data_IF_365445615352
#
_entry.id   IF_365445615352
#
_cell.length_a   1.000
_cell.length_b   1.000
_cell.length_c   1.000
_cell.angle_alpha   90.00
_cell.angle_beta   90.00
_cell.angle_gamma   90.00
#
_symmetry.space_group_name_H-M   'P 1'
#
loop_
_entity.id
_entity.type
_entity.pdbx_description
1 polymer ?
#
# COMPACT_ATOMS: atom_id res chain seq x y z
N UNK A 1 -12.10 -40.85 1.32
CA UNK A 1 -12.56 -39.30 1.39
C UNK A 1 -11.80 -38.43 0.84
N UNK A 2 -12.80 -37.45 0.13
CA UNK A 2 -12.05 -35.84 -0.30
C UNK A 2 -12.00 -34.76 0.67
N UNK A 3 -10.67 -35.28 0.92
CA UNK A 3 -9.80 -34.58 2.03
C UNK A 3 -9.66 -32.74 1.53
N UNK A 4 -9.39 -32.93 0.21
CA UNK A 4 -9.21 -31.56 -0.20
C UNK A 4 -10.47 -30.91 -0.74
N UNK A 5 -11.12 -31.77 -0.89
CA UNK A 5 -12.67 -30.78 -1.30
C UNK A 5 -13.66 -30.55 -0.09
N UNK A 6 -13.06 -31.36 1.29
CA UNK A 6 -13.68 -30.78 2.61
C UNK A 6 -12.60 -29.29 2.64
N UNK A 7 -11.66 -29.20 2.45
CA UNK A 7 -10.81 -27.88 2.95
C UNK A 7 -11.01 -27.28 2.14
N UNK A 8 -11.19 -26.70 0.82
CA UNK A 8 -11.69 -26.04 -0.32
C UNK A 8 -13.06 -25.55 0.54
N UNK A 9 -13.95 -26.49 0.93
CA UNK A 9 -15.55 -25.74 1.25
C UNK A 9 -15.41 -25.50 2.77
N UNK A 10 -14.91 -25.35 3.13
CA UNK A 10 -14.16 -24.68 4.74
C UNK A 10 -13.39 -23.95 4.30
N UNK A 11 -12.23 -23.13 3.65
CA UNK A 11 -12.10 -22.04 3.20
C UNK A 11 -13.27 -20.70 2.46
N UNK A 12 -14.15 -21.78 1.55
CA UNK A 12 -15.21 -21.13 0.64
C UNK A 12 -16.15 -21.09 1.70
N UNK A 13 -16.22 -21.10 3.13
CA UNK A 13 -17.18 -20.92 4.07
C UNK A 13 -17.15 -19.81 4.48
N UNK A 14 -15.72 -18.77 4.52
CA UNK A 14 -15.49 -18.21 5.14
C UNK A 14 -14.16 -17.39 4.67
N UNK A 15 -13.87 -16.84 3.44
CA UNK A 15 -13.06 -16.53 2.91
C UNK A 15 -12.68 -15.28 2.93
N UNK A 16 -10.73 -15.16 3.67
CA UNK A 16 -10.03 -14.37 3.57
C UNK A 16 -9.74 -13.03 2.33
N UNK A 17 -10.37 -12.08 2.47
CA UNK A 17 -10.86 -10.83 0.78
C UNK A 17 -9.56 -9.70 1.33
N UNK A 18 -8.84 -10.09 -0.19
CA UNK A 18 -8.03 -8.83 -0.48
C UNK A 18 -8.67 -7.73 -0.99
N UNK A 19 -8.90 -6.63 -0.34
CA UNK A 19 -9.98 -5.73 -1.45
C UNK A 19 -8.86 -5.02 -2.24
N UNK A 20 -8.65 -4.86 -3.72
CA UNK A 20 -7.79 -4.05 -4.33
C UNK A 20 -8.82 -2.95 -5.49
N UNK A 21 -9.22 -1.60 -4.59
CA UNK A 21 -9.88 -0.58 -4.95
C UNK A 21 -8.97 0.44 -5.84
N UNK A 22 -9.90 0.51 -7.23
CA UNK A 22 -9.05 1.02 -8.41
C UNK A 22 -9.81 2.42 -8.28
N UNK A 23 -9.00 3.39 -9.08
CA UNK A 23 -9.46 4.90 -8.94
C UNK A 23 -10.91 5.25 -9.34
N UNK A 24 -11.57 6.04 -8.85
CA UNK A 24 -13.34 5.87 -8.99
C UNK A 24 -14.02 4.37 -8.58
N UNK A 25 -12.83 3.47 -8.00
CA UNK A 25 -13.69 2.27 -7.26
C UNK A 25 -14.61 2.58 -5.89
N UNK A 26 -14.44 4.11 -5.32
CA UNK A 26 -14.95 4.44 -4.23
C UNK A 26 -16.51 4.30 -4.20
N UNK A 27 -17.21 3.89 -4.56
CA UNK A 27 -18.53 3.49 -4.43
C UNK A 27 -19.09 1.84 -4.43
N UNK A 28 -18.40 1.16 -5.32
CA UNK A 28 -18.03 -0.17 -5.74
C UNK A 28 -17.35 -0.42 -3.91
N UNK A 29 -16.00 0.44 -3.33
CA UNK A 29 -15.58 -0.49 -2.41
C UNK A 29 -16.31 -0.28 -1.42
N UNK A 30 -17.00 0.88 -1.06
CA UNK A 30 -18.07 1.02 -0.26
C UNK A 30 -19.10 -0.54 -0.12
N UNK A 31 -19.62 -0.50 -1.12
CA UNK A 31 -20.63 -1.63 -1.35
C UNK A 31 -20.28 -3.16 -0.75
N UNK A 32 -18.80 -3.41 -1.34
CA UNK A 32 -17.92 -4.48 -1.30
C UNK A 32 -17.85 -4.76 0.56
N UNK A 33 -17.27 -3.48 1.26
CA UNK A 33 -17.27 -3.47 2.59
C UNK A 33 -18.00 -3.90 3.38
N UNK A 34 -19.60 -3.62 3.18
CA UNK A 34 -20.74 -3.31 3.69
C UNK A 34 -20.89 -5.12 3.46
N UNK A 35 -21.03 -5.98 2.23
CA UNK A 35 -21.22 -6.79 2.05
C UNK A 35 -20.74 -8.30 2.78
N UNK A 36 -19.22 -7.94 2.36
CA UNK A 36 -18.27 -8.59 3.40
C UNK A 36 -18.69 -8.95 4.77
N UNK A 37 -19.04 -7.46 5.43
CA UNK A 37 -19.10 -7.56 7.18
C UNK A 37 -20.31 -8.28 7.24
N UNK A 38 -21.51 -8.06 6.32
CA UNK A 38 -22.89 -8.73 6.30
C UNK A 38 -23.10 -10.19 6.11
N UNK A 39 -21.82 -10.66 5.75
CA UNK A 39 -21.57 -12.30 5.37
C UNK A 39 -20.53 -12.27 6.63
N UNK A 40 -19.95 -12.03 7.32
CA UNK A 40 -18.79 -12.11 7.93
C UNK A 40 -17.80 -12.33 7.70
N UNK A 41 -17.20 -12.06 6.30
CA UNK A 41 -16.01 -12.57 6.00
C UNK A 41 -15.12 -11.18 6.08
N UNK A 42 -13.50 -11.83 6.45
CA UNK A 42 -12.80 -11.04 6.88
C UNK A 42 -12.23 -10.33 5.77
N UNK A 43 -11.89 -9.31 5.84
CA UNK A 43 -11.13 -8.39 5.38
C UNK A 43 -9.56 -8.37 5.68
N UNK A 44 -8.59 -8.30 4.97
CA UNK A 44 -7.01 -8.42 4.92
C UNK A 44 -6.23 -7.81 4.41
N UNK A 45 -4.97 -7.11 4.85
CA UNK A 45 -4.20 -6.16 4.36
C UNK A 45 -3.13 -6.52 3.54
N UNK A 46 -3.12 -7.98 3.85
CA UNK A 46 -1.86 -8.38 2.56
C UNK A 46 -2.30 -9.98 2.00
N UNK A 47 -1.54 -9.61 0.59
CA UNK A 47 -1.38 -10.72 -0.27
C UNK A 47 -1.66 -11.83 0.43
N UNK A 48 -0.49 -12.20 1.11
CA UNK A 48 0.11 -13.68 2.20
C UNK A 48 -1.42 -14.33 2.91
N UNK A 49 -2.29 -13.18 3.66
CA UNK A 49 -3.26 -13.77 4.17
C UNK A 49 -4.68 -14.60 3.57
N UNK A 50 -4.53 -13.60 2.03
CA UNK A 50 -5.94 -13.75 1.57
C UNK A 50 -6.26 -14.95 0.56
N UNK A 51 -7.55 -15.36 0.59
CA UNK A 51 -8.00 -16.46 -0.22
C UNK A 51 -8.34 -15.71 -1.57
N UNK A 52 -9.03 -14.61 -1.47
CA UNK A 52 -9.94 -14.04 -2.25
C UNK A 52 -9.24 -12.84 -2.85
N UNK A 53 -8.85 -12.65 -4.27
CA UNK A 53 -8.47 -11.12 -4.27
C UNK A 53 -9.61 -10.73 -5.30
N UNK A 54 -10.40 -9.10 -4.63
CA UNK A 54 -11.24 -8.72 -5.58
C UNK A 54 -10.92 -7.68 -5.81
N UNK A 55 -10.80 -7.01 -6.90
CA UNK A 55 -10.45 -6.01 -8.33
C UNK A 55 -11.71 -4.83 -8.16
N UNK A 56 -11.95 -3.87 -7.63
CA UNK A 56 -12.87 -3.05 -7.37
C UNK A 56 -13.16 -2.22 -7.68
N UNK A 57 -14.21 -1.45 -9.19
CA UNK A 57 -14.34 -0.43 -9.77
C UNK A 57 -13.70 -0.30 -11.27
N UNK A 58 -13.89 0.50 -11.64
CA UNK A 58 -13.49 0.73 -12.94
C UNK A 58 -12.39 -0.15 -14.10
N UNK A 59 -12.38 -0.03 -14.95
CA UNK A 59 -10.78 -0.92 -15.43
C UNK A 59 -9.63 -0.06 -15.77
N UNK A 60 -8.43 -0.62 -14.92
CA UNK A 60 -7.38 0.56 -15.27
C UNK A 60 -6.42 -0.04 -15.83
N UNK A 61 -6.25 -0.76 -17.03
CA UNK A 61 -5.19 -1.32 -17.62
C UNK A 61 -3.99 -0.96 -17.38
N UNK A 62 -3.52 0.22 -16.49
CA UNK A 62 -1.99 0.85 -16.21
C UNK A 62 -1.66 0.12 -14.70
N UNK A 63 -2.51 -0.13 -14.28
CA UNK A 63 -2.94 -1.15 -12.73
C UNK A 63 -3.09 -2.59 -13.03
N UNK A 64 -3.37 -2.83 -14.38
CA UNK A 64 -2.89 -4.60 -14.53
C UNK A 64 -1.66 -5.67 -14.07
N UNK A 65 -0.51 -4.71 -14.24
CA UNK A 65 0.45 -5.29 -13.64
C UNK A 65 0.62 -5.56 -11.98
N UNK A 66 0.35 -4.41 -11.82
CA UNK A 66 0.51 -4.39 -10.06
C UNK A 66 -0.92 -5.27 -9.06
N UNK A 67 -1.91 -5.31 -10.36
CA UNK A 67 -2.76 -6.43 -9.88
C UNK A 67 -2.59 -8.06 -10.28
N UNK A 68 -1.61 -7.91 -11.16
CA UNK A 68 -0.55 -9.18 -11.67
C UNK A 68 0.19 -9.64 -10.31
N UNK A 69 0.70 -8.55 -9.94
CA UNK A 69 1.76 -8.95 -8.26
C UNK A 69 1.15 -8.91 -7.60
N UNK A 70 0.15 -8.42 -6.81
CA UNK A 70 -0.90 -8.99 -5.66
C UNK A 70 -1.18 -10.34 -5.84
N UNK A 71 -2.38 -11.08 -6.84
CA UNK A 71 -2.24 -12.41 -7.63
C UNK A 71 -1.51 -13.41 -7.32
N UNK A 72 0.07 -12.98 -7.87
CA UNK A 72 1.05 -14.11 -7.55
C UNK A 72 1.75 -14.04 -6.35
N UNK A 73 0.93 -13.66 -5.31
CA UNK A 73 1.26 -13.03 -3.97
C UNK A 73 0.38 -13.34 -2.87
N UNK A 74 -0.48 -13.98 -3.36
CA UNK A 74 -1.69 -14.81 -2.89
C UNK A 74 -1.25 -16.31 -2.92
N UNK A 75 -1.23 -16.83 -1.82
CA UNK A 75 -1.08 -18.21 -1.58
C UNK A 75 -2.83 -19.30 -2.42
N UNK A 76 -1.94 -20.64 -2.66
CA UNK A 76 -3.18 -21.56 -2.69
C UNK A 76 -3.84 -22.04 -1.86
N UNK A 77 -4.99 -22.51 -1.82
CA UNK A 77 -5.81 -21.97 -2.79
C UNK A 77 -6.40 -20.13 -3.30
N UNK A 78 -6.60 -20.15 -3.92
CA UNK A 78 -6.92 -18.70 -4.51
C UNK A 78 -8.07 -18.66 -5.30
N UNK A 79 -8.66 -17.16 -5.43
CA UNK A 79 -9.78 -17.10 -6.63
C UNK A 79 -9.47 -15.19 -6.71
N UNK A 80 -9.79 -14.74 -7.92
CA UNK A 80 -9.92 -13.39 -8.21
C UNK A 80 -11.37 -13.26 -8.86
N UNK A 81 -11.79 -12.13 -8.30
CA UNK A 81 -12.94 -11.54 -9.21
C UNK A 81 -13.01 -9.97 -9.55
N UNK A 82 -13.85 -9.49 -10.46
CA UNK A 82 -13.69 -8.36 -10.61
C UNK A 82 -15.04 -7.72 -10.17
N UNK A 83 -15.33 -6.85 -9.83
CA UNK A 83 -16.24 -6.26 -9.39
C UNK A 83 -16.60 -4.57 -9.96
N UNK A 84 -17.40 -4.39 -11.14
CA UNK A 84 -17.12 -2.93 -11.25
C UNK A 84 -18.28 -2.29 -11.51
N UNK A 85 -19.20 -2.27 -10.97
CA UNK A 85 -20.91 -1.64 -10.43
C UNK A 85 -21.02 -1.87 -9.11
N UNK A 86 -21.64 -1.14 -8.62
CA UNK A 86 -22.37 -1.81 -7.20
C UNK A 86 -23.44 -2.97 -7.27
N UNK A 87 -24.09 -2.87 -7.96
CA UNK A 87 -25.15 -3.80 -8.58
C UNK A 87 -24.71 -5.49 -8.60
N UNK A 88 -23.28 -5.77 -9.25
CA UNK A 88 -22.58 -6.76 -9.28
C UNK A 88 -22.01 -7.59 -7.99
N UNK A 89 -22.08 -6.63 -6.94
CA UNK A 89 -21.41 -7.14 -5.51
C UNK A 89 -21.84 -8.34 -5.48
N UNK A 90 -22.99 -8.30 -4.74
CA UNK A 90 -23.59 -10.07 -4.36
C UNK A 90 -22.53 -11.25 -5.12
N UNK A 91 -23.43 -11.14 -6.55
CA UNK A 91 -23.33 -12.17 -7.45
C UNK A 91 -21.59 -11.94 -7.61
N UNK A 92 -20.74 -11.50 -7.66
CA UNK A 92 -18.89 -11.67 -7.89
C UNK A 92 -18.64 -12.17 -6.41
N UNK A 93 -19.28 -11.75 -5.27
CA UNK A 93 -18.87 -12.44 -4.38
C UNK A 93 -19.30 -14.02 -4.12
N UNK A 94 -20.48 -14.01 -4.33
CA UNK A 94 -21.07 -15.90 -4.66
C UNK A 94 -19.97 -16.59 -5.73
N UNK A 95 -20.09 -15.87 -6.69
CA UNK A 95 -18.77 -16.47 -7.73
C UNK A 95 -17.60 -16.89 -7.18
N UNK A 96 -16.90 -16.06 -6.52
CA UNK A 96 -15.83 -15.79 -6.06
C UNK A 96 -15.93 -16.82 -4.75
N UNK A 97 -16.40 -17.38 -4.28
CA UNK A 97 -16.55 -18.11 -2.97
C UNK A 97 -16.81 -19.46 -3.84
N UNK A 98 -17.68 -19.63 -4.71
CA UNK A 98 -17.99 -20.77 -5.92
C UNK A 98 -16.75 -21.40 -6.12
N UNK A 99 -15.70 -20.44 -6.57
CA UNK A 99 -14.50 -20.73 -7.53
C UNK A 99 -13.54 -21.25 -6.14
N UNK A 100 -13.30 -20.46 -5.27
CA UNK A 100 -12.58 -21.07 -3.84
C UNK A 100 -13.02 -22.34 -3.85
N UNK A 101 -14.13 -22.98 -3.42
CA UNK A 101 -14.61 -24.36 -3.21
C UNK A 101 -14.76 -25.25 -3.77
N UNK A 102 -14.27 -24.95 -5.31
CA UNK A 102 -14.10 -25.70 -6.84
C UNK A 102 -12.88 -26.45 -6.93
N UNK A 103 -12.86 -27.96 -6.64
CA UNK A 103 -11.23 -28.32 -6.74
C UNK A 103 -11.08 -28.35 -8.77
N UNK A 104 -11.87 -28.41 -9.09
CA UNK A 104 -11.73 -27.90 -10.93
C UNK A 104 -11.35 -27.00 -11.00
N UNK A 105 -11.77 -26.11 -10.38
CA UNK A 105 -11.13 -24.48 -10.62
C UNK A 105 -10.07 -24.15 -9.92
N UNK A 106 -9.55 -24.75 -8.76
CA UNK A 106 -8.38 -24.95 -8.36
C UNK A 106 -7.21 -25.62 -9.11
N UNK A 107 -7.35 -26.92 -9.73
CA UNK A 107 -6.50 -27.67 -10.53
C UNK A 107 -6.46 -26.90 -11.81
N UNK A 108 -7.19 -26.40 -12.65
CA UNK A 108 -7.43 -25.47 -13.57
C UNK A 108 -6.47 -24.19 -13.55
N UNK A 109 -6.34 -23.40 -12.34
CA UNK A 109 -5.62 -22.27 -12.13
C UNK A 109 -4.22 -22.38 -11.70
N UNK A 110 -3.99 -23.94 -11.32
CA UNK A 110 -2.49 -24.63 -10.76
C UNK A 110 -2.24 -24.52 -12.31
N UNK A 111 -2.69 -25.29 -13.10
CA UNK A 111 -2.08 -25.64 -14.54
C UNK A 111 -1.76 -24.51 -15.35
N UNK A 112 -2.25 -23.15 -14.77
CA UNK A 112 -2.10 -22.34 -15.87
C UNK A 112 -0.18 -21.86 -15.71
N UNK A 113 0.52 -22.04 -16.83
CA UNK A 113 1.76 -21.35 -16.47
C UNK A 113 2.03 -19.92 -16.14
N UNK A 114 2.48 -19.97 -15.05
CA UNK A 114 3.14 -18.49 -14.26
C UNK A 114 4.11 -18.04 -15.87
N UNK A 115 3.16 -16.80 -16.55
CA UNK A 115 4.36 -16.01 -17.90
C UNK A 115 5.53 -15.61 -16.96
N UNK A 116 6.76 -16.32 -16.72
CA UNK A 116 7.74 -15.55 -16.43
C UNK A 116 7.91 -14.15 -17.10
N UNK A 117 7.03 -13.04 -17.01
CA UNK A 117 7.80 -11.64 -17.14
C UNK A 117 8.95 -11.59 -16.97
N UNK A 118 10.40 -11.86 -17.85
CA UNK A 118 11.37 -11.62 -17.67
C UNK A 118 11.56 -10.50 -19.01
N UNK A 119 11.36 -9.21 -18.53
CA UNK A 119 11.67 -8.05 -19.61
C UNK A 119 13.40 -7.94 -19.66
N UNK A 120 13.94 -8.67 -20.47
CA UNK A 120 15.46 -8.49 -20.59
C UNK A 120 14.94 -7.52 -21.89
N UNK A 121 15.39 -5.79 -21.38
CA UNK A 121 15.82 -4.31 -21.91
C UNK A 121 16.74 -4.93 -22.75
N UNK A 122 16.73 -5.32 -23.85
CA UNK A 122 17.96 -5.66 -24.98
C UNK A 122 17.44 -4.06 -25.43
N UNK A 123 18.23 -3.38 -25.51
CA UNK A 123 18.82 -1.66 -25.58
C UNK A 123 19.02 -2.19 -27.43
N UNK A 124 18.13 -2.10 -28.21
CA UNK A 124 18.75 -2.03 -29.92
C UNK A 124 19.79 -0.46 -30.08
N UNK A 125 20.93 -1.12 -30.56
CA UNK A 125 21.95 -0.30 -31.30
C UNK A 125 22.58 -0.73 -32.45
N UNK A 126 21.43 0.23 -33.86
CA UNK A 126 21.40 0.38 -34.71
C UNK A 126 22.92 0.68 -34.85
N UNK A 127 24.02 -0.23 -35.65
CA UNK A 127 24.41 0.43 -36.34
C UNK A 127 25.65 -0.70 -37.69
N UNK A 128 24.78 -0.11 -38.77
CA UNK A 128 25.13 -0.48 -40.19
C UNK A 128 26.41 -0.56 -40.77
N UNK A 129 26.91 -1.27 -41.74
CA UNK A 129 28.12 -0.95 -42.62
C UNK A 129 28.39 -2.09 -43.48
N UNK A 130 27.61 -2.11 -44.31
CA UNK A 130 28.47 -2.44 -45.99
C UNK A 130 29.24 -3.89 -45.93
N UNK A 131 28.62 -4.98 -46.58
CA UNK A 131 29.25 -5.64 -48.28
C UNK A 131 30.66 -6.32 -47.78
N UNK A 132 30.19 -7.55 -47.89
CA UNK A 132 30.82 -7.99 -49.56
C UNK A 132 30.32 -9.71 -49.77
N UNK A 133 30.51 -9.83 -51.00
CA UNK A 133 29.46 -11.06 -51.74
C UNK A 133 30.60 -12.35 -51.68
N UNK A 134 29.68 -13.20 -52.06
CA UNK A 134 30.21 -14.48 -52.29
C UNK A 134 29.09 -15.71 -52.71
N UNK A 135 28.65 -15.77 -53.47
CA UNK A 135 27.97 -17.24 -54.33
C UNK A 135 28.95 -18.55 -53.21
N UNK A 136 28.34 -19.25 -53.27
CA UNK A 136 28.31 -20.73 -53.46
C UNK A 136 27.04 -21.72 -52.70
N UNK A 137 26.65 -22.51 -53.52
CA UNK A 137 25.99 -23.76 -54.10
C UNK A 137 26.51 -24.73 -53.06
N UNK A 138 25.42 -25.95 -52.30
CA UNK A 138 26.32 -26.88 -51.96
C UNK A 138 25.74 -28.26 -50.98
N UNK A 139 24.50 -28.91 -51.10
CA UNK A 139 24.14 -29.87 -51.00
C UNK A 139 24.41 -31.03 -49.91
N UNK A 140 23.74 -32.08 -49.24
CA UNK A 140 23.63 -32.99 -48.72
C UNK A 140 23.79 -32.88 -47.21
N UNK A 141 23.41 -33.17 -46.04
CA UNK A 141 22.96 -35.15 -46.17
C UNK A 141 23.75 -36.13 -45.46
N UNK A 142 23.80 -36.57 -44.34
CA UNK A 142 24.26 -37.40 -44.12
C UNK A 142 25.11 -37.31 -42.77
N UNK A 143 25.11 -38.13 -41.52
CA UNK A 143 24.07 -39.24 -41.35
C UNK A 143 24.13 -39.90 -39.37
N UNK A 144 23.18 -40.82 -39.33
CA UNK A 144 23.15 -41.70 -37.89
C UNK A 144 23.92 -42.35 -37.60
N UNK A 145 24.61 -42.38 -37.09
CA UNK A 145 25.21 -43.27 -35.48
C UNK A 145 24.94 -43.48 -34.39
N UNK A 146 23.94 -44.34 -33.42
CA UNK A 146 24.21 -45.36 -32.77
C UNK A 146 25.41 -45.95 -32.01
N UNK A 147 25.64 -46.10 -31.07
CA UNK A 147 24.03 -47.01 -29.77
C UNK A 147 25.27 -47.74 -29.02
N UNK A 148 24.61 -48.60 -28.13
CA UNK A 148 25.14 -49.65 -26.96
C UNK A 148 25.68 -48.45 -25.49
N UNK A 149 24.90 -48.92 -24.47
CA UNK A 149 24.40 -50.15 -23.72
C UNK A 149 25.72 -50.35 -22.58
N UNK A 150 25.45 -50.08 -21.24
CA UNK A 150 25.67 -50.54 -19.96
C UNK A 150 26.73 -50.50 -19.14
N UNK A 151 27.05 -50.40 -17.68
CA UNK A 151 27.16 -51.69 -16.89
C UNK A 151 27.79 -50.73 -15.85
N UNK A 152 27.15 -50.88 -14.48
CA UNK A 152 27.90 -50.94 -13.06
C UNK A 152 27.49 -49.45 -12.48
N UNK A 153 27.13 -49.69 -11.13
CA UNK A 153 26.98 -50.51 -10.33
C UNK A 153 27.72 -50.45 -9.12
N UNK A 154 27.89 -49.96 -7.97
CA UNK A 154 28.67 -50.52 -6.51
C UNK A 154 27.73 -49.63 -5.32
N UNK A 155 27.50 -50.42 -4.36
CA UNK A 155 26.80 -49.82 -3.31
C UNK A 155 27.76 -50.02 -1.87
N UNK A 156 27.35 -49.65 -1.11
CA UNK A 156 28.07 -49.27 0.55
C UNK A 156 28.74 -48.52 0.72
N UNK A 157 28.62 -47.91 2.16
CA UNK A 157 27.82 -48.05 3.26
C UNK A 157 28.81 -47.28 4.86
N UNK A 158 28.30 -47.14 5.75
CA UNK A 158 28.26 -46.39 6.92
C UNK A 158 27.78 -46.15 7.86
N UNK A 159 26.84 -46.56 9.05
CA UNK A 159 26.16 -45.81 10.21
C UNK A 159 27.07 -45.48 11.07
N UNK A 160 26.89 -44.74 12.17
CA UNK A 160 27.16 -44.09 13.40
C UNK A 160 26.64 -43.34 14.00
N UNK A 161 25.27 -43.95 14.71
CA UNK A 161 24.41 -43.79 15.97
C UNK A 161 25.80 -42.95 17.22
N UNK A 162 24.77 -41.94 17.63
CA UNK A 162 24.57 -41.47 19.26
C UNK A 162 23.55 -41.26 19.95
N UNK A 163 23.49 -41.49 20.92
CA UNK A 163 22.38 -41.34 21.93
C UNK A 163 22.38 -39.42 23.06
N UNK A 164 21.74 -39.45 23.03
CA UNK A 164 20.55 -39.23 24.23
C UNK A 164 21.00 -38.11 25.51
N UNK A 165 20.36 -37.71 26.12
CA UNK A 165 20.35 -37.00 27.45
C UNK A 165 20.56 -35.47 27.58
N UNK A 166 19.39 -34.67 28.17
CA UNK A 166 18.99 -35.28 29.35
C UNK A 166 18.55 -34.38 30.34
N UNK A 167 18.16 -33.55 30.90
CA UNK A 167 17.86 -32.27 32.26
C UNK A 167 18.59 -31.22 32.65
N UNK A 168 17.60 -30.57 32.96
CA UNK A 168 17.33 -28.91 33.78
C UNK A 168 18.16 -28.98 35.21
N UNK A 169 17.33 -28.21 36.17
CA UNK A 169 18.35 -26.73 36.19
C UNK A 169 18.90 -26.28 37.60
N UNK A 170 19.57 -25.30 37.88
CA UNK A 170 19.57 -24.52 39.17
C UNK A 170 20.78 -23.53 39.54
N UNK A 171 20.00 -21.98 39.58
CA UNK A 171 20.70 -21.51 40.88
C UNK A 171 22.25 -21.22 41.23
N UNK A 172 22.26 -20.17 41.45
CA UNK A 172 23.32 -19.80 42.45
C UNK A 172 24.62 -19.17 42.63
N UNK A 173 24.71 -18.06 43.16
CA UNK A 173 25.96 -17.44 43.73
C UNK A 173 27.08 -16.96 43.65
N UNK A 174 27.60 -16.29 43.79
CA UNK A 174 28.97 -15.27 44.12
C UNK A 174 29.36 -15.37 45.33
N UNK A 175 30.50 -15.17 46.24
CA UNK A 175 31.58 -14.34 46.13
C UNK A 175 32.81 -14.35 45.91
N UNK A 176 33.84 -13.18 45.81
CA UNK A 176 34.71 -12.48 46.64
C UNK A 176 35.96 -13.10 46.03
N UNK A 177 37.21 -11.86 46.15
CA UNK A 177 38.56 -11.55 46.44
C UNK A 177 39.83 -12.13 46.49
N UNK A 178 40.82 -11.20 46.55
CA UNK A 178 42.04 -10.77 46.45
C UNK A 178 42.80 -12.25 45.78
N UNK A 179 44.46 -11.81 45.49
CA UNK A 179 45.23 -10.68 45.48
C UNK A 179 46.62 -11.62 45.08
N UNK A 180 47.72 -10.57 44.65
CA UNK A 180 48.72 -10.53 44.29
C UNK A 180 49.47 -11.64 43.17
N UNK A 181 50.02 -10.86 42.13
CA UNK A 181 51.27 -9.64 42.36
C UNK A 181 52.05 -9.79 41.23
N UNK A 182 52.70 -8.52 40.90
CA UNK A 182 54.15 -8.04 40.72
C UNK A 182 55.22 -8.91 39.52
N UNK A 183 55.67 -8.47 38.62
CA UNK A 183 56.43 -8.15 37.96
C UNK A 183 56.75 -8.12 36.87
N UNK A 184 57.63 -6.50 36.86
CA UNK A 184 57.33 -6.01 35.27
C UNK A 184 58.97 -6.52 34.41
N UNK A 185 59.32 -6.38 32.90
CA UNK A 185 60.39 -5.81 32.73
C UNK A 185 59.61 -4.66 31.35
N UNK A 186 60.70 -3.38 31.37
CA UNK A 186 60.57 -2.34 30.24
C UNK A 186 61.94 -2.45 29.41
N UNK A 187 62.26 -2.31 28.81
CA UNK A 187 63.28 -1.33 27.74
C UNK A 187 63.76 -1.96 26.60
N UNK A 188 63.40 -1.01 25.46
CA UNK A 188 64.05 -0.10 24.96
C UNK A 188 64.48 -0.50 23.72
N UNK A 189 64.87 -0.27 22.35
CA UNK A 189 64.47 0.75 22.04
C UNK A 189 65.91 0.85 20.89
N UNK A 190 65.38 1.43 19.36
CA UNK A 190 66.41 1.67 18.00
C UNK A 190 65.49 2.03 16.58
N UNK A 191 66.26 2.91 16.67
CA UNK A 191 65.86 3.56 14.85
C UNK A 191 66.75 2.58 13.84
N UNK A 192 66.16 3.15 12.75
CA UNK A 192 66.35 4.45 11.84
C UNK A 192 65.92 3.76 10.22
N UNK A 193 65.65 4.59 9.34
CA UNK A 193 65.42 4.88 8.12
C UNK A 193 64.96 4.78 6.59
N UNK A 194 64.15 5.52 6.46
CA UNK A 194 64.02 5.73 5.13
C UNK A 194 64.30 5.61 3.66
N UNK A 195 63.34 4.86 3.11
CA UNK A 195 63.25 5.36 1.57
C UNK A 195 62.09 4.50 0.29
N UNK A 196 61.70 5.22 -0.05
CA UNK A 196 60.92 5.46 -1.71
C UNK A 196 59.85 4.23 -2.30
N UNK A 197 59.54 4.45 -2.74
CA UNK A 197 58.80 4.21 -3.81
C UNK A 197 58.44 2.36 -4.34
N UNK A 198 57.23 2.29 -4.51
CA UNK A 198 56.86 1.92 -5.94
C UNK A 198 55.29 0.66 -5.68
N UNK A 199 54.54 1.47 -6.44
CA UNK A 199 53.73 0.67 -7.68
C UNK A 199 52.00 -0.03 -6.98
N UNK A 200 51.41 0.41 -7.39
CA UNK A 200 49.91 0.54 -7.02
C UNK A 200 49.75 -0.97 -7.71
N UNK A 201 48.19 -1.93 -7.22
CA UNK A 201 48.05 -2.75 -7.52
C UNK A 201 46.77 -2.80 -7.81
N UNK A 202 46.46 -1.91 -8.95
CA UNK A 202 44.84 -2.53 -9.58
C UNK A 202 44.41 -4.00 -9.42
N UNK A 203 43.27 -3.85 -8.64
CA UNK A 203 42.82 -5.26 -8.25
C UNK A 203 41.42 -5.61 -7.78
N UNK A 204 40.88 -4.46 -8.37
CA UNK A 204 39.41 -4.54 -8.05
C UNK A 204 38.96 -6.33 -8.32
N UNK A 205 39.12 -7.03 -7.87
CA UNK A 205 38.69 -8.18 -7.62
C UNK A 205 36.81 -8.11 -7.62
N UNK A 206 35.90 -8.43 -8.76
CA UNK A 206 34.76 -8.21 -8.90
C UNK A 206 34.45 -9.46 -8.10
N UNK A 207 34.06 -9.32 -7.15
CA UNK A 207 33.53 -10.33 -6.01
C UNK A 207 32.08 -10.38 -6.97
N UNK A 208 32.20 -11.71 -7.89
CA UNK A 208 30.91 -12.11 -7.96
C UNK A 208 29.80 -12.09 -6.91
N UNK A 209 28.65 -11.50 -7.38
CA UNK A 209 27.64 -11.35 -6.02
C UNK A 209 26.62 -12.92 -6.42
N UNK A 210 26.66 -12.99 -5.09
CA UNK A 210 25.85 -14.07 -4.94
C UNK A 210 24.04 -14.10 -5.63
N UNK A 211 24.14 -14.64 -6.86
CA UNK A 211 22.97 -14.31 -7.66
C UNK A 211 22.99 -13.49 -8.90
N UNK A 212 24.36 -12.43 -8.65
CA UNK A 212 23.96 -11.84 -10.08
C UNK A 212 23.35 -10.52 -10.02
N UNK A 213 22.40 -10.01 -8.52
CA UNK A 213 21.90 -9.05 -8.40
C UNK A 213 22.96 -8.10 -7.63
N UNK A 214 22.64 -6.63 -8.23
CA UNK A 214 23.56 -5.62 -7.43
C UNK A 214 23.25 -5.55 -6.16
N UNK A 215 24.34 -4.97 -5.71
CA UNK A 215 24.41 -4.41 -4.17
C UNK A 215 23.32 -2.95 -4.03
N UNK A 216 22.68 -3.27 -3.24
CA UNK A 216 21.86 -1.81 -3.12
C UNK A 216 23.15 -0.97 -3.09
N UNK A 217 22.61 0.44 -3.73
CA UNK A 217 23.32 1.50 -3.43
C UNK A 217 22.91 2.32 -2.26
N UNK A 218 24.44 2.12 -1.51
CA UNK A 218 24.92 2.74 -0.04
C UNK A 218 24.62 4.49 -0.17
N UNK A 219 24.48 4.96 0.72
CA UNK A 219 24.33 6.66 0.96
C UNK A 219 24.14 6.98 2.58
N UNK A 220 25.29 7.86 3.14
CA UNK A 220 25.49 8.64 4.33
C UNK A 220 24.32 8.80 4.64
N UNK A 221 24.52 8.47 5.90
CA UNK A 221 22.71 8.89 7.07
C UNK A 221 23.18 9.68 7.79
N UNK A 222 22.24 10.28 8.68
CA UNK A 222 22.14 11.65 10.00
C UNK A 222 23.29 11.28 11.22
N UNK A 223 23.78 9.84 11.00
CA UNK A 223 24.99 9.94 11.95
C UNK A 223 26.25 9.57 11.51
N UNK A 224 26.37 9.93 9.85
CA UNK A 224 27.58 9.55 9.41
C UNK A 224 27.69 7.87 9.01
N UNK A 225 26.96 6.79 9.24
CA UNK A 225 27.10 5.27 8.65
C UNK A 225 26.34 5.68 7.12
N UNK A 226 27.11 4.88 6.61
CA UNK A 226 26.11 4.21 5.25
C UNK A 226 25.38 3.76 5.42
N UNK A 227 24.06 3.68 5.10
CA UNK A 227 23.26 2.82 4.53
C UNK A 227 22.67 2.46 3.60
N UNK A 228 22.21 1.17 3.53
CA UNK A 228 21.25 0.60 1.90
C UNK A 228 20.34 1.66 1.46
N UNK A 229 20.19 2.27 0.17
CA UNK A 229 19.46 2.99 -0.08
C UNK A 229 18.15 1.92 -0.37
N UNK A 230 16.91 1.74 -0.11
CA UNK A 230 16.15 0.97 -0.43
C UNK A 230 14.37 1.51 -1.31
N UNK A 231 14.62 1.54 -2.58
CA UNK A 231 13.56 2.20 -2.93
C UNK A 231 12.11 1.36 -3.04
N UNK A 232 11.05 1.68 -2.29
CA UNK A 232 9.75 1.64 -1.91
C UNK A 232 8.90 2.14 -2.79
N UNK A 233 7.85 1.64 -3.39
CA UNK A 233 6.37 2.14 -3.69
C UNK A 233 5.39 1.88 -3.04
N UNK A 234 5.12 3.22 -2.51
CA UNK A 234 3.46 2.97 -1.48
C UNK A 234 2.40 3.14 -2.69
N UNK A 235 1.39 1.79 -2.90
CA UNK A 235 0.12 2.20 -3.11
C UNK A 235 0.42 1.52 -4.61
N UNK A 236 -0.66 1.94 -5.96
CA UNK A 236 -1.93 2.28 -5.74
C UNK A 236 -3.06 1.78 -4.93
N UNK A 237 -2.53 0.43 -4.28
CA UNK A 237 -4.10 -0.78 -3.95
C UNK A 237 -3.44 -1.15 -3.20
N UNK A 238 -2.79 -0.24 -2.24
CA UNK A 238 -2.37 -0.69 -0.85
C UNK A 238 -3.07 -0.88 0.29
N UNK A 239 -3.90 -1.61 0.90
CA UNK A 239 -5.10 -1.69 2.19
C UNK A 239 -5.06 -0.65 2.95
N UNK A 240 -6.26 0.62 3.27
CA UNK A 240 -5.83 1.40 4.00
C UNK A 240 -5.46 2.53 3.89
N UNK A 241 -5.01 3.15 2.40
CA UNK A 241 -4.45 3.89 1.85
C UNK A 241 -5.39 4.39 0.36
N UNK A 242 -5.05 6.06 0.38
CA UNK A 242 -5.79 6.48 -0.99
C UNK A 242 -5.78 5.88 -2.07
N UNK A 243 -6.59 5.34 -2.92
CA UNK A 243 -6.97 5.08 -4.03
C UNK A 243 -6.28 5.37 -4.98
N UNK A 244 -5.64 4.76 -6.09
CA UNK A 244 -4.80 5.19 -6.98
C UNK A 244 -3.53 6.08 -6.58
N UNK A 245 -3.55 6.66 -5.78
CA UNK A 245 -1.88 7.23 -5.48
C UNK A 245 -1.00 6.82 -4.97
N UNK A 246 0.36 7.12 -5.68
CA UNK A 246 1.51 6.28 -5.69
C UNK A 246 2.27 7.06 -5.16
N UNK A 247 3.27 7.06 -3.83
CA UNK A 247 4.17 7.64 -3.23
C UNK A 247 5.52 6.30 -4.00
N UNK A 248 6.42 7.14 -4.65
CA UNK A 248 7.86 6.57 -4.37
C UNK A 248 8.78 6.82 -3.75
N UNK A 249 9.26 6.14 -2.80
CA UNK A 249 10.03 6.91 -1.10
C UNK A 249 11.13 5.77 -1.41
N UNK A 250 12.53 6.64 -0.98
CA UNK A 250 13.32 6.46 -0.80
C UNK A 250 13.93 6.02 0.63
N UNK A 251 14.70 5.02 1.15
CA UNK A 251 14.26 4.70 2.37
C UNK A 251 16.27 4.50 3.01
N UNK A 252 16.55 5.11 4.38
CA UNK A 252 17.76 4.09 4.70
C UNK A 252 17.53 4.18 6.22
N UNK A 253 17.36 2.74 6.24
CA UNK A 253 16.83 2.42 7.60
C UNK A 253 15.31 2.53 7.59
N UNK A 254 14.85 2.91 8.32
CA UNK A 254 12.94 3.64 8.37
C UNK A 254 12.63 4.39 7.94
N UNK A 255 13.79 5.56 7.40
CA UNK A 255 13.68 6.97 7.76
C UNK A 255 13.34 7.01 5.70
N UNK A 256 12.63 8.25 5.31
CA UNK A 256 12.12 8.02 4.36
C UNK A 256 13.32 9.93 3.82
N UNK A 257 14.65 9.45 2.85
CA UNK A 257 14.94 10.08 2.57
C UNK A 257 14.88 11.00 1.68
N UNK A 258 14.19 10.64 0.51
CA UNK A 258 13.73 11.01 -0.57
C UNK A 258 11.92 10.38 -0.57
N UNK A 259 11.01 11.64 -1.09
CA UNK A 259 9.26 10.69 -1.42
C UNK A 259 9.22 11.80 -2.61
N UNK A 260 8.52 11.40 -3.76
CA UNK A 260 7.93 11.34 -4.69
C UNK A 260 6.35 11.00 -5.03
N UNK A 261 5.66 11.66 -5.55
CA UNK A 261 4.21 11.21 -6.08
C UNK A 261 4.35 11.25 -7.48
N UNK A 262 3.77 10.25 -7.52
CA UNK A 262 3.40 10.03 -9.11
C UNK A 262 2.02 10.86 -9.15
N UNK A 263 2.40 11.24 -10.64
CA UNK A 263 0.52 12.07 -11.46
C UNK A 263 -0.24 10.51 -11.32
N UNK A 264 -1.48 10.89 -10.99
CA UNK A 264 -2.57 10.01 -11.08
C UNK A 264 -2.42 9.79 -12.77
N UNK A 265 -2.46 8.01 -12.74
CA UNK A 265 -2.24 7.90 -13.89
C UNK A 265 -3.14 8.36 -15.14
N UNK A 266 -2.51 9.01 -16.02
CA UNK A 266 -3.23 9.27 -17.69
C UNK A 266 -4.18 8.65 -18.08
N UNK A 267 -5.54 9.25 -18.46
CA UNK A 267 -6.95 8.45 -18.42
C UNK A 267 -7.05 7.75 -20.09
N UNK A 268 -7.53 6.78 -19.81
CA UNK A 268 -8.12 6.04 -21.24
C UNK A 268 -8.87 6.89 -21.68
N UNK A 269 -9.36 7.67 -22.88
CA UNK A 269 -10.59 8.22 -23.25
C UNK A 269 -11.60 7.46 -22.99
N UNK A 270 -12.66 7.88 -22.47
CA UNK A 270 -14.32 7.19 -22.98
C UNK A 270 -14.69 6.83 -21.45
N UNK A 271 -14.03 7.04 -20.13
CA UNK A 271 -14.59 6.28 -18.95
C UNK A 271 -14.96 7.42 -17.81
N UNK A 272 -15.98 7.39 -17.29
CA UNK A 272 -16.74 8.77 -16.15
C UNK A 272 -16.46 7.79 -15.34
N UNK A 273 -14.88 8.60 -14.84
CA UNK A 273 -14.36 8.20 -13.48
C UNK A 273 -15.40 9.16 -12.34
N UNK A 274 -16.50 8.43 -10.98
CA UNK A 274 -16.90 9.31 -10.50
C UNK A 274 -15.83 9.86 -9.10
N UNK A 275 -15.98 10.58 -8.83
CA UNK A 275 -15.35 11.32 -8.13
C UNK A 275 -16.35 11.29 -6.79
N UNK A 276 -16.35 10.33 -5.76
CA UNK A 276 -17.95 9.69 -5.48
C UNK A 276 -18.07 10.65 -4.02
N UNK A 277 -16.72 11.10 -3.69
CA UNK A 277 -16.90 11.91 -2.09
C UNK A 277 -17.23 13.51 -2.53
N UNK A 278 -17.12 13.68 -3.57
CA UNK A 278 -17.87 15.51 -4.07
C UNK A 278 -18.56 15.33 -5.01
N UNK A 279 -19.05 14.06 -5.34
CA UNK A 279 -20.33 14.29 -6.33
C UNK A 279 -21.23 15.20 -5.90
N UNK A 280 -21.83 15.29 -4.79
CA UNK A 280 -23.21 16.59 -4.13
C UNK A 280 -23.06 18.25 -4.64
N UNK A 281 -21.23 18.13 -4.77
CA UNK A 281 -20.78 19.25 -5.28
C UNK A 281 -20.53 19.63 -6.78
N UNK A 282 -19.77 18.87 -7.40
CA UNK A 282 -20.22 18.17 -8.67
C UNK A 282 -21.26 18.14 -9.49
N UNK A 283 -22.39 17.82 -8.84
CA UNK A 283 -23.79 17.88 -9.27
C UNK A 283 -24.32 19.88 -9.11
N UNK A 284 -24.08 19.86 -7.94
CA UNK A 284 -24.67 21.66 -7.76
C UNK A 284 -23.80 22.14 -8.78
N UNK A 285 -22.46 22.37 -8.60
CA UNK A 285 -21.85 23.35 -9.86
C UNK A 285 -22.45 23.00 -11.28
N UNK A 286 -23.04 22.73 -11.81
CA UNK A 286 -23.52 21.81 -12.97
C UNK A 286 -24.90 22.39 -12.92
N UNK A 287 -25.65 22.63 -11.82
CA UNK A 287 -27.28 23.47 -11.60
C UNK A 287 -27.93 22.10 -10.94
N UNK A 288 -27.99 21.14 -10.81
CA UNK A 288 -28.61 20.46 -10.54
C UNK A 288 -29.01 20.88 -8.70
N UNK A 289 -30.31 20.70 -8.36
CA UNK A 289 -30.95 21.00 -7.48
C UNK A 289 -30.43 19.46 -6.40
N UNK A 290 -29.69 20.25 -5.69
CA UNK A 290 -28.92 19.22 -4.81
C UNK A 290 -29.45 19.72 -2.69
N UNK A 291 -29.89 19.06 -2.26
CA UNK A 291 -29.93 18.96 -1.11
C UNK A 291 -29.04 19.06 0.13
N UNK A 292 -28.52 20.25 0.88
CA UNK A 292 -27.34 20.45 2.00
C UNK A 292 -27.62 18.64 2.43
N UNK A 293 -28.62 18.46 3.35
CA UNK A 293 -28.70 17.52 4.01
C UNK A 293 -27.63 16.55 3.17
N UNK A 294 -27.86 16.23 1.70
CA UNK A 294 -27.23 15.19 1.25
C UNK A 294 -25.54 15.20 1.05
N UNK A 295 -25.14 16.71 0.99
CA UNK A 295 -23.82 16.71 0.92
C UNK A 295 -22.99 16.81 2.22
N UNK A 296 -23.85 17.06 3.26
CA UNK A 296 -23.58 16.87 4.85
C UNK A 296 -23.36 15.69 5.02
N UNK A 297 -24.02 14.85 4.73
CA UNK A 297 -23.97 13.64 4.99
C UNK A 297 -23.21 12.81 3.98
N UNK A 298 -22.82 13.21 2.55
CA UNK A 298 -21.99 12.55 2.25
C UNK A 298 -20.26 12.90 2.49
N UNK A 299 -20.46 14.19 3.14
CA UNK A 299 -18.96 14.82 3.88
C UNK A 299 -18.52 14.17 5.23
N UNK A 300 -20.06 13.92 6.07
CA UNK A 300 -19.55 13.42 7.41
C UNK A 300 -19.15 11.83 7.21
N UNK A 301 -19.89 11.06 6.11
CA UNK A 301 -19.43 9.83 6.05
C UNK A 301 -17.88 9.71 5.35
N UNK A 302 -17.32 10.19 3.90
CA UNK A 302 -16.22 10.41 3.57
C UNK A 302 -14.75 10.33 4.65
N UNK A 303 -15.26 11.88 5.82
CA UNK A 303 -14.51 11.70 7.11
C UNK A 303 -14.17 10.42 8.16
N UNK A 304 -15.31 9.88 8.23
CA UNK A 304 -15.40 8.73 8.83
C UNK A 304 -14.78 7.69 8.14
N UNK A 305 -14.80 7.65 6.42
CA UNK A 305 -13.63 6.78 5.91
C UNK A 305 -12.56 7.01 6.31
N UNK A 306 -11.75 8.67 6.31
CA UNK A 306 -10.55 8.71 6.15
C UNK A 306 -10.40 8.46 7.98
N UNK A 307 -10.93 8.46 8.81
CA UNK A 307 -10.88 7.89 10.45
C UNK A 307 -10.70 6.98 10.45
N UNK A 308 -11.90 5.87 9.91
CA UNK A 308 -11.32 4.41 9.98
C UNK A 308 -10.10 3.90 9.11
N UNK A 309 -9.77 4.85 7.62
CA UNK A 309 -8.32 4.33 7.34
C UNK A 309 -7.10 4.91 8.26
N UNK A 310 -6.97 5.76 8.94
CA UNK A 310 -6.42 6.15 10.16
C UNK A 310 -6.23 5.41 11.63
N UNK A 311 -7.26 5.27 11.84
CA UNK A 311 -7.56 4.52 13.22
C UNK A 311 -6.96 2.74 12.60
N UNK A 312 -7.10 2.31 11.32
CA UNK A 312 -6.65 0.89 11.11
C UNK A 312 -4.88 0.76 10.73
N UNK A 313 -4.32 2.21 10.57
CA UNK A 313 -3.06 2.55 10.01
C UNK A 313 -2.22 2.76 11.54
N UNK A 314 -2.96 3.23 12.23
CA UNK A 314 -2.69 3.08 13.54
C UNK A 314 -2.01 2.28 14.48
N UNK A 315 -3.16 0.88 14.19
CA UNK A 315 -3.34 -0.40 14.54
C UNK A 315 -4.34 -0.48 15.57
N UNK A 316 -5.35 0.16 15.43
CA UNK A 316 -7.04 0.18 15.99
C UNK A 316 -7.91 -0.42 15.17
N UNK A 317 -7.58 -1.47 15.44
CA UNK A 317 -8.90 -2.16 14.06
C UNK A 317 -10.41 -2.25 14.21
N UNK A 318 -10.81 -2.58 15.58
CA UNK A 318 -11.89 -2.72 16.20
C UNK A 318 -12.89 -1.03 16.00
N UNK A 319 -11.91 -0.19 16.13
CA UNK A 319 -12.12 1.38 15.93
C UNK A 319 -12.67 1.95 14.41
N UNK A 320 -11.64 1.35 13.79
CA UNK A 320 -11.39 1.36 12.48
C UNK A 320 -12.93 1.02 11.94
N UNK A 321 -13.34 -0.49 12.63
CA UNK A 321 -14.56 -0.77 11.67
C UNK A 321 -15.62 -0.07 12.69
N UNK A 322 -15.62 0.48 13.84
CA UNK A 322 -16.50 1.49 14.32
C UNK A 322 -16.75 2.62 13.59
N UNK A 323 -16.15 3.12 13.05
CA UNK A 323 -15.77 4.28 11.93
C UNK A 323 -16.60 3.95 10.77
N UNK A 324 -16.27 2.51 9.73
CA UNK A 324 -16.76 2.65 8.67
C UNK A 324 -18.50 1.96 9.16
N UNK A 325 -18.45 1.19 10.11
CA UNK A 325 -20.17 1.42 10.82
C UNK A 325 -20.72 2.72 10.43
N UNK A 326 -20.20 3.68 10.83
CA UNK A 326 -21.42 4.83 11.40
C UNK A 326 -21.02 5.32 9.85
N UNK A 327 -20.06 5.25 8.91
CA UNK A 327 -19.97 5.19 7.49
C UNK A 327 -21.24 5.14 6.80
N UNK A 328 -21.28 3.83 6.87
CA UNK A 328 -22.40 3.11 6.12
C UNK A 328 -23.70 3.23 6.06
N UNK A 329 -23.95 3.74 7.66
CA UNK A 329 -25.27 4.38 8.22
C UNK A 329 -25.58 5.93 8.32
N UNK A 330 -24.72 6.38 7.54
CA UNK A 330 -24.72 7.93 6.67
C UNK A 330 -25.13 7.82 5.71
N UNK A 331 -24.39 6.69 4.61
CA UNK A 331 -24.46 6.26 3.56
C UNK A 331 -25.91 5.44 2.92
N UNK A 332 -26.73 4.55 4.15
CA UNK A 332 -27.64 3.91 3.73
C UNK A 332 -28.97 5.20 4.47
N UNK A 333 -28.48 6.24 5.05
CA UNK A 333 -29.78 7.31 5.52
C UNK A 333 -30.38 7.32 6.45
N UNK A 334 -29.37 6.28 8.01
CA UNK A 334 -30.20 6.43 9.09
C UNK A 334 -30.37 7.56 9.18
N UNK A 335 -31.30 7.56 10.61
CA UNK A 335 -31.89 8.83 11.18
C UNK A 335 -31.06 9.51 12.27
N UNK A 336 -30.72 11.12 12.56
CA UNK A 336 -30.06 11.39 13.09
C UNK A 336 -30.38 10.44 14.76
N UNK A 337 -31.75 10.25 14.96
CA UNK A 337 -31.55 9.56 16.51
C UNK A 337 -30.70 8.66 16.69
N UNK A 338 -30.79 7.38 15.30
CA UNK A 338 -29.81 6.51 16.15
C UNK A 338 -28.66 6.82 15.76
N UNK A 339 -28.12 7.69 14.84
CA UNK A 339 -26.77 7.91 14.33
C UNK A 339 -26.18 8.61 15.75
N UNK A 340 -26.43 9.87 16.56
CA UNK A 340 -25.60 10.54 16.78
C UNK A 340 -25.55 10.03 18.49
N UNK A 341 -25.89 9.10 19.38
CA UNK A 341 -25.48 8.23 20.41
C UNK A 341 -24.28 7.64 20.29
N UNK A 342 -24.25 6.61 18.90
CA UNK A 342 -23.59 6.12 18.47
C UNK A 342 -21.91 6.71 17.84
N UNK A 343 -22.27 7.55 17.42
CA UNK A 343 -21.17 8.91 17.14
C UNK A 343 -20.61 9.32 17.99
N UNK A 344 -21.46 10.16 19.43
CA UNK A 344 -20.75 10.84 20.86
C UNK A 344 -20.13 9.37 21.29
N UNK A 345 -20.42 8.28 21.13
CA UNK A 345 -19.61 7.00 21.77
C UNK A 345 -17.99 7.24 20.91
N UNK A 346 -18.30 7.26 20.41
CA UNK A 346 -16.89 6.80 19.36
C UNK A 346 -15.99 8.13 19.00
N UNK A 347 -16.82 9.55 19.24
CA UNK A 347 -16.08 10.74 19.18
C UNK A 347 -15.06 10.47 20.43
N UNK A 348 -15.57 9.87 21.48
CA UNK A 348 -15.42 9.92 23.12
C UNK A 348 -14.37 8.84 23.09
N UNK A 349 -14.34 8.07 22.61
CA UNK A 349 -13.16 6.83 22.81
C UNK A 349 -12.15 7.35 21.82
N UNK A 350 -12.50 7.95 20.28
CA UNK A 350 -11.52 8.31 19.80
C UNK A 350 -10.88 9.69 19.97
N UNK A 351 -11.48 10.55 20.36
CA UNK A 351 -11.04 11.57 20.72
C UNK A 351 -10.36 11.98 21.75
N UNK A 352 -10.67 11.54 22.97
CA UNK A 352 -10.10 11.24 24.07
C UNK A 352 -9.27 10.31 24.51
N UNK A 353 -8.94 9.71 23.63
CA UNK A 353 -7.81 8.36 23.61
C UNK A 353 -6.48 9.12 23.76
N UNK A 354 -5.31 8.71 25.13
CA UNK A 354 -4.16 9.29 25.10
C UNK A 354 -3.52 8.56 24.29
N UNK A 355 -3.57 7.09 24.16
CA UNK A 355 -2.47 6.32 23.63
C UNK A 355 -2.40 6.98 22.01
N UNK A 356 -3.27 7.14 21.49
CA UNK A 356 -3.66 7.38 20.05
C UNK A 356 -2.81 8.77 20.09
N UNK A 357 -3.42 9.68 20.58
CA UNK A 357 -2.53 11.41 20.91
C UNK A 357 -1.23 11.05 21.25
N UNK A 358 -0.51 10.20 21.56
CA UNK A 358 1.07 10.32 22.00
C UNK A 358 1.36 9.43 20.99
N UNK A 359 1.10 8.48 20.37
CA UNK A 359 1.37 7.91 19.17
C UNK A 359 1.64 8.78 17.62
N UNK A 360 0.63 9.75 17.68
CA UNK A 360 0.60 10.45 16.46
C UNK A 360 0.85 12.04 16.73
N UNK A 361 1.44 12.70 17.75
CA UNK A 361 1.77 13.83 18.78
C UNK A 361 3.00 14.21 17.30
N UNK A 362 2.81 15.61 17.02
CA UNK A 362 4.36 15.73 16.27
C UNK A 362 4.25 15.30 14.99
N UNK A 363 3.61 14.34 14.12
CA UNK A 363 3.71 13.55 13.43
C UNK A 363 3.40 14.80 11.77
N UNK A 364 3.82 14.64 11.12
CA UNK A 364 3.25 15.54 9.69
C UNK A 364 2.29 17.10 9.85
N UNK A 365 3.19 18.06 11.00
CA UNK A 365 2.86 19.22 11.35
C UNK A 365 2.78 20.09 10.03
N UNK A 366 1.42 20.32 9.66
CA UNK A 366 1.28 21.25 8.78
C UNK A 366 0.66 22.88 9.51
N UNK A 367 1.29 23.81 9.34
CA UNK A 367 0.95 25.09 9.95
C UNK A 367 -0.03 25.66 8.78
N UNK A 368 -0.36 26.61 9.33
CA UNK A 368 -1.48 27.50 8.72
C UNK A 368 -0.68 28.22 7.30
N UNK A 369 0.39 28.58 7.29
CA UNK A 369 1.14 28.90 6.60
C UNK A 369 1.96 28.07 5.33
N UNK A 370 2.23 26.96 5.95
CA UNK A 370 2.63 25.55 4.95
C UNK A 370 1.33 25.35 4.18
N UNK A 371 -0.46 25.51 4.69
CA UNK A 371 -1.00 24.96 4.52
C UNK A 371 -1.52 25.74 3.24
N UNK A 372 -1.00 27.58 3.61
CA UNK A 372 -1.39 28.61 2.46
C UNK A 372 -0.67 28.49 1.53
N UNK A 373 0.58 28.23 1.35
CA UNK A 373 2.01 27.90 0.89
C UNK A 373 1.70 27.02 -0.70
N UNK A 374 0.80 26.22 0.08
CA UNK A 374 0.81 24.92 -0.85
C UNK A 374 -0.99 25.20 -1.38
N UNK A 375 -1.56 26.41 -0.85
CA UNK A 375 -3.12 26.06 -1.41
C UNK A 375 -3.99 25.03 -0.73
N UNK A 376 -3.74 24.30 0.13
CA UNK A 376 -4.24 23.76 1.28
C UNK A 376 -5.63 24.53 2.30
N UNK A 377 -6.41 23.89 1.88
CA UNK A 377 -7.94 24.94 3.07
C UNK A 377 -8.60 23.54 4.02
N UNK A 378 -9.66 24.16 4.04
CA UNK A 378 -10.78 23.17 4.63
C UNK A 378 -10.02 22.71 6.05
N UNK A 379 -10.54 21.58 6.55
CA UNK A 379 -9.85 21.10 7.83
C UNK A 379 -8.56 20.69 7.87
N UNK A 380 -7.95 20.63 7.07
CA UNK A 380 -6.27 20.38 7.33
C UNK A 380 -5.57 21.28 7.54
N UNK A 381 -6.13 22.88 6.99
CA UNK A 381 -6.04 24.17 7.16
C UNK A 381 -5.97 24.81 8.30
N UNK A 382 -7.44 24.49 9.13
CA UNK A 382 -8.00 24.72 10.36
C UNK A 382 -8.09 23.91 11.54
N UNK A 383 -6.69 22.30 11.26
CA UNK A 383 -6.75 21.77 12.07
C UNK A 383 -4.78 22.41 12.73
N UNK A 384 -4.01 23.59 11.68
CA UNK A 384 -2.80 23.91 12.15
C UNK A 384 -1.94 22.96 13.23
N UNK A 385 -1.49 21.86 12.28
CA UNK A 385 -0.84 20.67 13.49
C UNK A 385 -0.86 19.35 12.99
N UNK A 386 -0.61 18.73 13.89
CA UNK A 386 0.11 17.14 13.19
C UNK A 386 -1.40 16.15 13.25
N UNK A 387 -0.86 14.93 13.10
CA UNK A 387 -2.35 14.28 12.52
C UNK A 387 -3.08 14.43 14.19
N UNK A 388 -2.95 13.99 15.20
CA UNK A 388 -3.50 14.12 15.96
C UNK A 388 -4.35 15.86 16.02
N UNK A 389 -4.15 16.76 15.65
CA UNK A 389 -5.10 17.64 15.44
C UNK A 389 -6.51 17.89 14.42
N UNK A 390 -5.16 16.81 13.18
CA UNK A 390 -6.36 16.50 11.88
C UNK A 390 -7.80 15.63 12.02
N UNK A 391 -7.38 14.60 12.49
CA UNK A 391 -8.29 13.95 13.06
C UNK A 391 -9.29 14.08 14.13
N UNK A 392 -8.96 15.42 15.21
CA UNK A 392 -9.97 15.73 15.99
C UNK A 392 -10.71 16.90 15.45
N UNK A 393 -10.32 17.34 14.24
CA UNK A 393 -11.08 18.58 13.53
C UNK A 393 -11.77 17.72 13.05
N UNK A 394 -11.41 16.65 12.14
CA UNK A 394 -12.85 15.50 11.43
C UNK A 394 -13.72 15.17 12.61
N UNK A 395 -13.35 15.22 13.65
CA UNK A 395 -14.81 14.74 14.90
C UNK A 395 -15.22 15.80 15.06
N UNK A 396 -14.55 17.18 15.20
CA UNK A 396 -15.23 18.08 15.66
C UNK A 396 -16.37 18.59 14.38
N UNK A 397 -15.68 18.25 13.08
CA UNK A 397 -16.39 18.74 11.89
C UNK A 397 -17.51 17.91 11.85
N UNK A 398 -17.23 16.43 11.82
CA UNK A 398 -18.83 15.79 11.85
C UNK A 398 -20.23 15.90 13.11
N UNK A 399 -19.49 16.29 14.41
CA UNK A 399 -20.40 16.53 15.39
C UNK A 399 -21.25 17.66 14.67
N UNK A 400 -20.65 19.00 13.94
CA UNK A 400 -20.87 20.06 13.05
C UNK A 400 -21.81 19.26 12.34
N UNK A 401 -21.99 18.93 11.58
CA UNK A 401 -22.37 18.07 10.55
C UNK A 401 -23.94 16.90 10.77
N UNK A 402 -23.86 16.30 12.18
CA UNK A 402 -25.08 15.94 12.50
C UNK A 402 -26.36 16.32 12.39
N UNK A 403 -26.63 18.16 13.13
CA UNK A 403 -27.50 19.03 13.10
C UNK A 403 -28.71 18.81 12.15
N UNK A 404 -27.02 18.62 10.62
CA UNK A 404 -27.70 19.05 9.32
C UNK A 404 -28.19 18.24 8.57
N UNK A 405 -28.09 16.91 8.76
CA UNK A 405 -27.96 15.93 8.01
C UNK A 405 -29.75 15.70 7.25
N UNK A 406 -30.88 16.78 7.56
CA UNK A 406 -32.22 16.05 7.04
C UNK A 406 -32.16 17.58 6.60
N UNK A 407 -31.24 18.77 6.12
CA UNK A 407 -31.87 19.94 6.11
C UNK A 407 -31.59 20.07 4.38
N UNK A 408 -33.22 20.64 4.06
CA UNK A 408 -33.74 20.85 2.97
C UNK A 408 -33.35 21.85 2.02
N UNK A 409 -32.48 22.89 2.33
CA UNK A 409 -32.28 23.87 1.91
C UNK A 409 -31.30 23.21 0.70
N UNK A 410 -31.33 24.37 -0.93
CA UNK A 410 -30.32 23.74 -1.74
C UNK A 410 -28.80 24.21 -1.41
N UNK A 411 -27.83 23.50 -1.78
CA UNK A 411 -26.33 23.62 -1.73
C UNK A 411 -26.00 24.63 -2.61
N UNK A 412 -25.21 25.18 -2.47
CA UNK A 412 -24.69 26.44 -2.50
C UNK A 412 -22.82 26.10 -2.76
N UNK A 413 -22.44 25.41 -3.51
CA UNK A 413 -21.23 25.34 -3.77
C UNK A 413 -20.29 26.43 -2.76
N UNK A 414 -20.51 27.51 -3.55
CA UNK A 414 -19.57 28.48 -2.38
C UNK A 414 -19.71 28.62 -0.79
N UNK A 415 -20.79 28.26 -0.28
CA UNK A 415 -21.09 28.20 1.40
C UNK A 415 -20.81 26.95 1.82
N UNK A 416 -20.86 25.90 1.02
CA UNK A 416 -20.65 24.54 1.96
C UNK A 416 -18.91 23.87 1.06
N UNK A 417 -18.31 23.77 2.20
CA UNK A 417 -17.28 22.85 1.98
C UNK A 417 -17.46 21.23 1.46
N UNK A 418 -16.77 20.84 0.56
CA UNK A 418 -16.52 19.51 0.61
C UNK A 418 -15.58 19.15 1.75
N UNK A 419 -15.62 17.77 1.52
CA UNK A 419 -14.94 16.91 2.11
C UNK A 419 -13.35 17.31 2.80
N UNK A 420 -12.50 17.72 1.69
CA UNK A 420 -11.30 18.18 2.08
C UNK A 420 -10.96 19.50 1.85
N UNK A 421 -12.43 20.36 1.43
CA UNK A 421 -12.36 21.84 1.30
C UNK A 421 -13.42 22.22 0.59
N UNK A 422 -13.20 23.77 0.28
CA UNK A 422 -14.01 24.47 -1.01
C UNK A 422 -13.79 23.66 -1.85
N UNK A 423 -14.73 23.34 -2.28
CA UNK A 423 -14.53 22.40 -3.75
C UNK A 423 -14.33 23.77 -5.25
N UNK A 424 -13.61 23.06 -6.08
CA UNK A 424 -13.12 23.70 -6.95
C UNK A 424 -12.83 22.94 -8.09
N UNK A 425 -13.05 22.30 -9.20
CA UNK A 425 -12.76 21.82 -10.20
C UNK A 425 -11.39 22.23 -11.08
N UNK A 426 -11.24 23.71 -11.09
CA UNK A 426 -9.94 24.04 -11.72
C UNK A 426 -8.45 23.59 -10.70
N UNK A 427 -9.01 23.53 -9.44
CA UNK A 427 -7.96 23.32 -8.37
C UNK A 427 -8.91 22.47 -7.08
N UNK A 428 -8.84 21.29 -7.56
CA UNK A 428 -9.57 20.57 -6.36
C UNK A 428 -8.59 20.38 -4.58
N UNK A 429 -9.27 19.82 -3.87
CA UNK A 429 -8.58 20.21 -2.55
C UNK A 429 -7.15 19.46 -2.19
N UNK A 430 -7.88 18.24 -2.93
CA UNK A 430 -6.56 17.13 -2.94
C UNK A 430 -5.57 17.05 -3.27
N UNK A 431 -5.45 18.46 -4.65
CA UNK A 431 -4.39 18.86 -5.19
C UNK A 431 -2.90 19.48 -4.34
N UNK A 432 -3.51 20.60 -3.21
CA UNK A 432 -3.04 21.07 -2.61
C UNK A 432 -2.23 20.03 -1.70
N UNK A 433 -3.07 19.00 -0.97
CA UNK A 433 -2.94 17.87 -0.20
C UNK A 433 -1.61 17.26 -0.53
N UNK A 434 -1.82 16.68 -2.10
CA UNK A 434 -1.25 15.70 -2.40
C UNK A 434 0.33 16.67 -2.66
N UNK A 435 0.40 17.88 -3.02
CA UNK A 435 1.60 19.07 -3.37
C UNK A 435 2.53 18.85 -1.91
N UNK A 436 1.66 19.02 -0.91
CA UNK A 436 2.43 19.11 0.44
C UNK A 436 3.05 17.47 0.50
N UNK A 437 2.95 16.37 0.28
CA UNK A 437 3.40 14.81 0.65
C UNK A 437 4.86 14.97 0.84
N UNK A 438 5.34 15.04 -0.55
CA UNK A 438 6.94 15.01 -0.57
C UNK A 438 7.89 15.50 0.82
N UNK A 439 6.86 16.98 1.04
CA UNK A 439 7.65 17.68 2.19
C UNK A 439 7.81 16.79 3.63
N UNK A 440 6.07 16.65 3.64
CA UNK A 440 5.79 16.02 4.81
C UNK A 440 6.80 14.17 5.27
N UNK A 441 6.78 13.88 4.45
CA UNK A 441 7.38 12.63 4.24
C UNK A 441 8.76 12.36 4.15
N UNK A 442 9.54 13.40 3.71
CA UNK A 442 10.71 13.63 3.68
C UNK A 442 11.77 13.49 5.72
N UNK A 443 12.37 13.09 5.74
CA UNK A 443 12.73 12.71 7.40
C UNK A 443 11.68 12.45 8.52
N UNK A 444 10.41 11.68 8.03
CA UNK A 444 9.90 10.85 8.35
C UNK A 444 10.26 9.28 9.05
N UNK A 445 9.87 8.80 9.75
CA UNK A 445 9.91 7.05 9.84
C UNK A 445 8.79 6.55 8.98
N UNK A 446 8.82 5.18 8.36
CA UNK A 446 8.08 4.47 7.65
C UNK A 446 6.50 4.33 8.17
N UNK A 447 6.64 4.20 9.40
CA UNK A 447 5.35 3.94 10.12
C UNK A 447 4.68 5.88 10.10
N UNK A 448 5.36 6.45 10.53
CA UNK A 448 4.98 8.09 10.36
C UNK A 448 4.36 8.12 9.13
N UNK A 449 5.22 8.06 7.68
CA UNK A 449 4.87 8.12 6.41
C UNK A 449 3.60 7.48 6.39
N UNK A 450 3.54 6.48 6.56
CA UNK A 450 2.03 6.12 6.48
C UNK A 450 0.65 6.71 7.63
N UNK A 451 1.48 7.56 8.66
CA UNK A 451 0.53 8.05 9.50
C UNK A 451 -0.29 9.64 8.99
N UNK A 452 0.55 10.09 8.24
CA UNK A 452 0.75 11.52 7.63
C UNK A 452 0.14 10.88 6.41
N UNK A 453 0.46 10.15 5.49
CA UNK A 453 -1.05 10.52 4.43
C UNK A 453 -2.25 9.73 5.13
N UNK A 454 -2.52 9.16 5.86
CA UNK A 454 -3.68 8.71 6.21
C UNK A 454 -4.45 10.20 7.23
N UNK A 455 -3.47 10.90 7.69
CA UNK A 455 -4.34 11.85 8.58
C UNK A 455 -4.47 13.15 7.62
N UNK A 456 -3.39 13.11 6.03
CA UNK A 456 -4.29 13.90 5.08
C UNK A 456 -5.16 13.63 4.12
N UNK A 457 -5.36 12.67 4.34
CA UNK A 457 -5.98 11.19 3.20
C UNK A 457 -6.47 12.37 1.96
N UNK A 458 -5.38 12.84 1.00
CA UNK A 458 -6.09 13.07 -0.21
C UNK A 458 -7.31 11.89 -1.30
N UNK A 459 -7.78 12.77 -2.03
CA UNK A 459 -8.54 11.86 -3.08
C UNK A 459 -8.09 11.94 -4.69
N UNK A 460 -7.00 11.31 -5.30
CA UNK A 460 -6.81 10.87 -5.86
C UNK A 460 -8.52 11.54 -7.29
N UNK A 461 -8.95 10.83 -6.94
CA UNK A 461 -10.22 10.41 -8.08
C UNK A 461 -11.02 12.10 -8.01
N UNK A 462 -10.61 13.36 -7.20
CA UNK A 462 -10.68 14.47 -7.21
C UNK A 462 -10.17 15.57 -8.41
N UNK A 463 -9.10 14.78 -8.60
CA UNK A 463 -7.90 15.21 -9.95
C UNK A 463 -8.68 14.97 -10.92
N UNK A 464 -9.21 13.79 -11.22
CA UNK A 464 -9.93 12.92 -12.43
C UNK A 464 -11.14 13.85 -12.72
N UNK A 465 -11.72 14.86 -11.84
CA UNK A 465 -13.03 15.83 -12.45
C UNK A 465 -12.86 16.98 -13.05
N UNK A 466 -12.74 17.07 -14.16
CA UNK A 466 -13.18 17.96 -15.32
C UNK A 466 -13.27 19.33 -14.89
N UNK A 467 -12.81 20.41 -14.76
CA UNK A 467 -13.77 21.86 -15.21
C UNK A 467 -14.81 21.04 -16.76
N UNK A 468 -15.97 21.92 -16.80
CA UNK A 468 -16.28 21.96 -17.93
C UNK A 468 -15.51 22.68 -18.96
N UNK A 469 -15.32 22.46 -19.96
CA UNK A 469 -14.93 23.42 -20.76
C UNK A 469 -15.73 24.97 -21.32
N UNK A 470 -15.36 26.14 -21.02
CA UNK A 470 -16.34 27.33 -20.96
C UNK A 470 -16.20 27.39 -22.55
N UNK A 471 -16.76 27.14 -23.18
CA UNK A 471 -17.19 27.55 -24.81
C UNK A 471 -17.17 28.65 -24.76
N UNK A 472 -15.66 29.72 -25.55
CA UNK A 472 -15.55 30.58 -25.33
C UNK A 472 -16.10 30.83 -26.98
N UNK A 473 -17.35 31.57 -26.81
CA UNK A 473 -17.78 32.37 -28.04
C UNK A 473 -16.94 33.43 -28.57
#
# INVERSE_FOLDING_TARGET
MDVTGLVLRAIAGRPCVLVATMPGGAAVRLAVERSLRLRDWPQTSTPAQSDLLLVVGPDCPNLHAAVGRLWRDLPAPRARADVRTVDEVEAVLDAGRARLGSPTAQREQAAMPVRAGGQRSGTQGEREHDEDAGEVSGHARHDRHGGGEAGGGHREGGQADDEGHGDAPSDGDRPTEADHGDSGHARDGGDTDDHDEHHGHGGHGGMEMPGGLPMAEQGEDRDGLTLDRLHVPLGPLLTDWPAGLTVRLMLQGDVVQQADVDDPAPRTSGEVMEAFWVQPWVRASAGEPVPVGEAVRRRAAARLDSLGRLLAVAGWPAEAVSARRLRDDLLTGAPRSALAPRFERFDRRVGRSRTLAWLTRGIGVVTARDAHEAGVSGPTARADGDVTDRYRQWLTEIRGDLPRLDEPSLLRVADEESPRGPWNAARPPSAGLITLLPRLLVGAEFASARLIVAGLDPDPDELAVRAPEVARE
#
